data_IF_281118282849
#
_entry.id   IF_281118282849
#
_cell.length_a   1.000
_cell.length_b   1.000
_cell.length_c   1.000
_cell.angle_alpha   90.00
_cell.angle_beta   90.00
_cell.angle_gamma   90.00
#
_symmetry.space_group_name_H-M   'P 1'
#
loop_
_entity.id
_entity.type
_entity.pdbx_description
1 polymer ?
#
# COMPACT_ATOMS: atom_id res chain seq x y z
N UNK A 1 13.87 23.13 -0.75
CA UNK A 1 13.68 21.21 -0.97
C UNK A 1 13.11 20.82 -0.12
N UNK A 2 12.14 20.01 -0.43
CA UNK A 2 11.69 19.07 0.27
C UNK A 2 12.20 17.82 0.76
N UNK A 3 12.69 16.90 1.10
CA UNK A 3 13.34 15.74 1.51
C UNK A 3 12.13 14.92 0.94
N UNK A 4 12.66 13.53 0.10
CA UNK A 4 11.55 12.66 0.07
C UNK A 4 10.96 12.09 1.39
N UNK A 5 10.19 11.54 1.13
CA UNK A 5 9.11 11.11 2.19
C UNK A 5 9.39 9.34 2.89
N UNK A 6 10.06 8.67 1.58
CA UNK A 6 10.41 7.39 1.30
C UNK A 6 11.51 7.00 1.18
N UNK A 7 12.44 7.66 1.09
CA UNK A 7 13.69 7.46 1.20
C UNK A 7 15.01 8.82 1.59
N UNK A 8 14.18 9.51 2.44
CA UNK A 8 15.15 10.69 2.59
C UNK A 8 16.20 11.52 1.88
N UNK A 9 15.78 11.08 0.62
CA UNK A 9 16.60 12.07 -0.32
C UNK A 9 16.52 13.41 -0.44
N UNK A 10 17.28 14.48 -0.43
CA UNK A 10 16.86 15.68 -0.89
C UNK A 10 17.36 15.75 -2.53
N UNK A 11 16.97 15.30 -3.05
CA UNK A 11 17.13 15.21 -4.66
C UNK A 11 15.44 14.89 -4.91
N UNK A 12 15.03 16.30 -4.58
CA UNK A 12 13.71 15.92 -5.24
C UNK A 12 13.11 17.26 -6.09
N UNK A 13 12.54 16.96 -7.02
CA UNK A 13 11.87 18.27 -8.05
C UNK A 13 10.68 18.25 -7.85
N UNK A 14 10.51 19.88 -8.32
CA UNK A 14 8.49 20.03 -8.56
C UNK A 14 8.53 19.27 -10.14
N UNK A 15 7.03 18.35 -9.89
CA UNK A 15 6.62 17.41 -10.71
C UNK A 15 5.08 18.01 -11.38
N UNK A 16 4.30 18.68 -10.32
CA UNK A 16 3.31 18.94 -11.07
C UNK A 16 2.50 20.21 -9.87
N UNK A 17 1.55 20.81 -10.27
CA UNK A 17 0.55 21.81 -9.15
C UNK A 17 -0.71 21.85 -10.06
N UNK A 18 -1.81 21.23 -8.57
CA UNK A 18 -2.86 21.68 -9.01
C UNK A 18 -3.65 22.39 -8.63
N UNK A 19 -4.99 23.06 -8.54
CA UNK A 19 -5.62 24.03 -7.93
C UNK A 19 -5.40 24.14 -5.96
N UNK A 20 -5.17 23.15 -5.62
CA UNK A 20 -5.37 22.95 -4.60
C UNK A 20 -4.03 22.22 -3.44
N UNK A 21 -2.98 21.33 -4.53
CA UNK A 21 -1.57 21.15 -3.95
C UNK A 21 -0.61 21.12 -5.36
N UNK A 22 0.58 21.23 -3.91
CA UNK A 22 2.03 20.98 -5.40
C UNK A 22 2.30 19.61 -4.92
N UNK A 23 2.96 18.92 -5.86
CA UNK A 23 3.06 17.38 -6.17
C UNK A 23 5.16 17.58 -6.56
N UNK A 24 5.88 16.57 -5.64
CA UNK A 24 7.36 16.52 -6.05
C UNK A 24 7.66 15.21 -6.40
N UNK A 25 8.35 14.96 -7.15
CA UNK A 25 9.27 13.55 -7.19
C UNK A 25 10.71 13.62 -6.68
N UNK A 26 11.18 12.41 -6.51
CA UNK A 26 12.38 12.25 -5.88
C UNK A 26 12.99 11.48 -6.93
N UNK A 27 13.99 12.05 -7.59
CA UNK A 27 15.17 11.54 -8.43
C UNK A 27 15.89 10.48 -7.79
N UNK A 28 15.58 9.52 -6.84
CA UNK A 28 16.67 8.79 -6.21
C UNK A 28 15.73 7.13 -6.38
N UNK A 29 14.39 7.72 -5.72
CA UNK A 29 13.35 6.52 -5.58
C UNK A 29 12.38 6.57 -6.69
N UNK A 30 11.81 7.59 -7.66
CA UNK A 30 11.10 7.97 -7.99
C UNK A 30 9.58 8.46 -7.41
N UNK A 31 9.06 7.80 -5.78
CA UNK A 31 8.17 8.50 -5.73
C UNK A 31 7.47 9.65 -5.72
N UNK A 32 6.10 10.21 -6.61
CA UNK A 32 5.92 11.07 -6.30
C UNK A 32 4.76 11.34 -4.83
N UNK A 33 4.91 12.50 -4.52
CA UNK A 33 4.40 12.79 -3.20
C UNK A 33 3.79 13.92 -3.19
N UNK A 34 2.76 14.28 -2.60
CA UNK A 34 1.88 16.11 -2.33
C UNK A 34 2.73 16.58 -0.99
N UNK A 35 2.81 18.02 -1.21
CA UNK A 35 3.32 19.09 -0.60
C UNK A 35 3.23 18.89 1.11
N UNK A 36 3.91 18.37 1.87
CA UNK A 36 3.20 18.12 3.54
C UNK A 36 2.48 19.46 3.99
N UNK A 37 2.68 20.35 3.57
CA UNK A 37 1.52 21.35 4.03
C UNK A 37 0.28 21.64 3.74
N UNK A 38 -0.11 19.79 2.91
CA UNK A 38 -1.33 20.08 2.59
C UNK A 38 -2.19 18.93 3.05
N UNK A 39 -1.84 18.24 3.78
CA UNK A 39 -1.95 16.91 4.62
C UNK A 39 -3.12 17.48 5.13
N UNK A 40 -4.15 16.47 5.57
CA UNK A 40 -5.65 17.00 5.56
C UNK A 40 -4.89 16.25 7.52
N UNK A 41 -5.73 17.15 8.50
CA UNK A 41 -5.89 16.22 9.77
C UNK A 41 -6.42 15.21 10.34
N UNK A 42 -6.24 14.22 10.94
CA UNK A 42 -6.58 13.00 10.99
C UNK A 42 -8.32 12.55 11.15
N UNK A 43 -8.66 13.90 11.54
CA UNK A 43 -10.12 14.05 11.99
C UNK A 43 -10.61 14.39 9.99
N UNK A 44 -10.56 15.06 9.79
CA UNK A 44 -10.56 15.17 8.34
C UNK A 44 -10.15 14.02 7.08
N UNK A 45 -9.58 13.44 7.13
CA UNK A 45 -9.33 12.26 6.39
C UNK A 45 -9.89 11.29 6.89
N UNK A 46 -11.21 10.90 8.46
CA UNK A 46 -11.58 9.99 8.95
C UNK A 46 -12.73 10.38 8.45
N UNK A 47 -13.17 11.47 8.25
CA UNK A 47 -14.61 12.19 7.60
C UNK A 47 -14.60 11.93 5.77
N UNK A 48 -13.54 11.55 5.79
CA UNK A 48 -13.50 11.11 3.76
C UNK A 48 -13.43 9.80 4.27
N UNK A 49 -13.29 8.98 4.80
CA UNK A 49 -12.78 7.39 5.01
C UNK A 49 -14.40 7.05 5.39
N UNK A 50 -14.75 7.81 6.22
CA UNK A 50 -16.82 7.76 6.77
C UNK A 50 -17.29 7.48 5.72
N UNK A 51 -17.16 8.12 4.19
CA UNK A 51 -18.34 8.01 3.20
C UNK A 51 -17.79 6.80 2.07
N UNK A 52 -16.68 5.87 2.26
CA UNK A 52 -16.53 4.73 1.52
C UNK A 52 -17.39 3.60 1.70
N UNK A 53 -18.54 3.49 1.19
CA UNK A 53 -19.37 1.95 1.82
C UNK A 53 -18.84 0.64 0.94
N UNK A 54 -17.22 0.58 1.92
CA UNK A 54 -17.05 -1.10 1.63
C UNK A 54 -17.99 -2.21 2.22
N UNK A 55 -18.89 -2.85 1.64
CA UNK A 55 -19.36 -4.23 1.66
C UNK A 55 -18.64 -4.94 1.42
N UNK A 56 -18.77 -6.19 2.48
CA UNK A 56 -17.74 -7.75 2.61
C UNK A 56 -18.17 -8.42 1.51
N UNK A 57 -19.82 -8.49 1.27
CA UNK A 57 -20.13 -9.34 0.63
C UNK A 57 -20.60 -8.94 -0.97
N UNK A 58 -19.97 -7.62 -0.90
CA UNK A 58 -20.34 -7.03 -2.55
C UNK A 58 -19.06 -8.01 -3.49
N UNK A 59 -20.24 -9.01 -4.49
CA UNK A 59 -19.08 -9.37 -5.27
C UNK A 59 -18.29 -8.60 -6.77
N UNK A 60 -18.33 -7.32 -6.71
CA UNK A 60 -17.59 -6.45 -7.08
C UNK A 60 -16.22 -5.83 -6.76
N UNK A 61 -16.34 -5.72 -5.21
CA UNK A 61 -15.06 -5.68 -4.30
C UNK A 61 -14.76 -6.60 -4.14
N UNK A 62 -15.43 -7.98 -3.96
CA UNK A 62 -14.42 -9.38 -3.90
C UNK A 62 -14.08 -9.57 -5.06
N UNK A 63 -14.38 -9.17 -6.70
CA UNK A 63 -13.63 -9.22 -8.09
C UNK A 63 -12.60 -8.44 -7.85
N UNK A 64 -12.36 -7.12 -7.46
CA UNK A 64 -11.98 -6.58 -7.39
C UNK A 64 -10.27 -6.92 -6.24
N UNK A 65 -10.85 -7.39 -5.39
CA UNK A 65 -9.97 -7.93 -4.43
C UNK A 65 -8.94 -9.43 -5.25
N UNK A 66 -9.89 -9.85 -5.73
CA UNK A 66 -9.51 -11.13 -5.93
C UNK A 66 -8.34 -10.94 -7.01
N UNK A 67 -7.68 -9.87 -7.63
CA UNK A 67 -6.72 -9.70 -8.42
C UNK A 67 -5.28 -9.71 -7.73
N UNK A 68 -5.93 -9.31 -6.62
CA UNK A 68 -4.67 -9.97 -5.31
C UNK A 68 -4.70 -11.07 -4.91
N UNK A 69 -5.94 -11.38 -4.39
CA UNK A 69 -5.96 -12.37 -3.63
C UNK A 69 -5.29 -13.87 -4.46
N UNK A 70 -6.20 -13.86 -5.96
CA UNK A 70 -5.82 -15.06 -6.45
C UNK A 70 -4.48 -15.32 -6.80
N UNK A 71 -3.37 -14.67 -7.78
CA UNK A 71 -2.21 -14.36 -7.50
C UNK A 71 -1.07 -14.84 -6.68
N UNK A 72 -1.46 -14.98 -5.47
CA UNK A 72 -1.25 -14.52 -4.15
C UNK A 72 -1.21 -16.24 -3.63
N UNK A 73 -2.48 -16.63 -3.60
CA UNK A 73 -2.72 -17.82 -3.20
C UNK A 73 -1.78 -18.80 -3.76
N UNK A 74 -1.79 -18.68 -5.07
CA UNK A 74 -0.61 -19.88 -6.00
C UNK A 74 0.12 -19.92 -5.37
N UNK A 75 0.96 -18.56 -5.00
CA UNK A 75 2.61 -18.37 -4.56
C UNK A 75 2.80 -18.92 -3.09
N UNK A 76 1.62 -19.06 -2.47
CA UNK A 76 1.74 -19.53 -1.16
C UNK A 76 1.90 -20.74 -0.88
N UNK A 77 2.86 -22.33 0.20
CA UNK A 77 2.87 -22.82 0.32
C UNK A 77 1.23 -23.58 1.03
N UNK A 78 1.36 -24.72 0.67
CA UNK A 78 0.31 -25.59 0.69
C UNK A 78 -0.37 -25.72 2.70
N UNK A 79 -1.32 -26.02 2.93
CA UNK A 79 -1.95 -25.48 4.36
C UNK A 79 -2.09 -24.47 4.95
N UNK A 80 -2.64 -24.32 6.47
CA UNK A 80 -2.82 -23.25 7.02
C UNK A 80 -2.09 -22.44 7.03
N UNK A 81 -1.81 -20.54 7.06
CA UNK A 81 -0.78 -19.95 6.87
C UNK A 81 -1.32 -18.58 7.87
N UNK A 82 -0.34 -18.16 8.79
CA UNK A 82 -0.71 -16.52 9.17
C UNK A 82 -0.50 -15.50 8.19
N UNK A 83 -1.72 -14.44 8.37
CA UNK A 83 -1.81 -13.72 7.40
C UNK A 83 -1.77 -12.50 8.10
N UNK A 84 -1.62 -11.00 7.44
CA UNK A 84 -2.09 -9.84 7.98
C UNK A 84 -2.64 -8.89 7.18
N UNK A 85 -3.49 -8.72 7.11
CA UNK A 85 -4.66 -7.42 6.29
C UNK A 85 -4.22 -6.22 7.14
N UNK A 86 -3.38 -5.02 5.97
CA UNK A 86 -2.68 -4.28 7.00
C UNK A 86 -3.69 -2.73 5.79
N UNK A 87 -3.90 -1.71 6.70
CA UNK A 87 -5.18 -1.30 6.26
C UNK A 87 -6.36 -1.49 5.60
N UNK A 88 -7.06 -2.52 6.38
CA UNK A 88 -8.16 -3.33 5.74
C UNK A 88 -9.90 -2.45 5.90
N UNK A 89 -9.54 -1.07 6.55
CA UNK A 89 -10.75 -0.69 6.06
C UNK A 89 -12.06 -0.89 7.13
N UNK A 90 -13.32 -0.86 7.58
CA UNK A 90 -14.12 -1.49 8.05
C UNK A 90 -14.86 -2.41 7.66
N UNK A 91 -14.31 -3.17 6.17
CA UNK A 91 -14.99 -4.74 6.04
C UNK A 91 -14.07 -5.10 5.42
N UNK A 92 -13.30 -6.25 6.11
CA UNK A 92 -11.90 -6.87 5.95
C UNK A 92 -12.53 -7.87 4.78
N UNK A 93 -12.79 -7.47 3.81
CA UNK A 93 -13.29 -8.56 2.91
C UNK A 93 -11.99 -9.40 2.07
N UNK A 94 -10.65 -8.88 1.67
CA UNK A 94 -9.63 -9.74 1.85
C UNK A 94 -9.07 -10.63 2.43
N UNK A 95 -9.21 -10.15 3.89
CA UNK A 95 -9.15 -11.04 4.99
C UNK A 95 -10.15 -12.46 5.34
N UNK A 96 -11.26 -11.76 4.64
CA UNK A 96 -12.49 -13.11 4.63
C UNK A 96 -12.11 -14.17 3.55
N UNK A 97 -11.70 -13.33 2.73
CA UNK A 97 -11.51 -14.84 1.22
C UNK A 97 -9.96 -15.53 1.58
N UNK A 98 -8.96 -15.38 2.40
CA UNK A 98 -7.89 -16.00 2.75
C UNK A 98 -8.36 -17.08 3.95
N UNK A 99 -9.15 -16.00 4.91
CA UNK A 99 -9.84 -17.20 5.65
C UNK A 99 -10.66 -18.42 5.27
N UNK A 100 -11.73 -18.08 4.44
CA UNK A 100 -12.31 -19.17 3.70
C UNK A 100 -11.32 -19.76 2.61
N UNK A 101 -10.23 -19.65 2.77
CA UNK A 101 -8.98 -20.68 1.75
C UNK A 101 -8.53 -21.64 3.17
N UNK A 102 -8.84 -21.08 4.41
CA UNK A 102 -8.20 -21.82 5.50
C UNK A 102 -7.18 -21.30 5.95
N UNK A 103 -6.71 -19.99 5.45
CA UNK A 103 -5.87 -19.78 6.38
C UNK A 103 -6.09 -18.71 7.76
N UNK A 104 -5.99 -18.40 8.90
CA UNK A 104 -5.62 -17.50 9.81
C UNK A 104 -4.96 -15.93 9.40
N UNK A 105 -5.75 -15.06 9.42
CA UNK A 105 -5.48 -13.81 8.99
C UNK A 105 -6.16 -12.45 10.03
N UNK A 106 -5.19 -11.91 10.83
CA UNK A 106 -5.23 -11.13 11.56
C UNK A 106 -5.35 -9.63 10.68
N UNK A 107 -6.41 -8.84 11.06
CA UNK A 107 -6.51 -7.41 10.47
C UNK A 107 -6.03 -5.92 11.12
N UNK A 108 -5.50 -5.26 10.40
CA UNK A 108 -4.90 -3.72 11.38
C UNK A 108 -5.64 -2.67 10.31
N UNK A 109 -6.51 -1.64 10.59
CA UNK A 109 -5.88 -0.18 10.47
C UNK A 109 -6.52 0.80 11.26
N UNK A 110 -5.53 1.98 11.38
CA UNK A 110 -5.54 3.14 12.66
C UNK A 110 -6.94 3.26 12.68
N UNK A 111 -8.32 3.19 12.13
CA UNK A 111 -9.74 3.56 12.24
C UNK A 111 -10.48 2.60 12.61
N UNK A 112 -10.48 1.66 11.97
CA UNK A 112 -11.39 0.75 11.63
C UNK A 112 -11.03 -0.76 12.66
N UNK A 113 -9.45 -1.25 12.62
CA UNK A 113 -9.44 -2.52 13.34
C UNK A 113 -7.64 -1.49 14.19
N UNK A 114 -7.74 -0.72 15.16
CA UNK A 114 -6.56 -0.56 15.53
C UNK A 114 -5.97 -1.27 16.68
N UNK A 115 -6.15 -2.02 16.40
CA UNK A 115 -5.18 -2.84 17.65
C UNK A 115 -3.74 -3.26 17.42
N UNK A 116 -2.94 -2.40 18.50
CA UNK A 116 -1.70 -2.58 17.89
C UNK A 116 -1.07 -3.80 18.23
N UNK A 117 -1.48 -4.89 19.01
CA UNK A 117 -0.98 -6.12 19.59
C UNK A 117 -0.51 -7.20 17.97
N UNK A 118 -0.68 -6.87 17.01
CA UNK A 118 -0.91 -7.53 15.25
C UNK A 118 0.07 -7.13 15.03
N UNK A 119 0.68 -6.01 15.04
CA UNK A 119 1.73 -5.40 14.64
C UNK A 119 3.47 -5.79 15.39
N UNK A 120 2.97 -6.69 16.35
CA UNK A 120 3.94 -6.97 17.65
C UNK A 120 4.72 -8.99 17.08
N UNK A 121 3.53 -9.36 15.37
CA UNK A 121 4.19 -10.80 15.21
C UNK A 121 4.76 -10.30 13.64
N UNK A 122 4.79 -11.74 13.01
CA UNK A 122 4.99 -11.72 11.86
C UNK A 122 4.29 -12.74 11.03
N UNK A 123 4.03 -12.87 10.01
CA UNK A 123 3.41 -13.45 8.68
C UNK A 123 3.86 -13.80 8.20
N UNK A 124 3.50 -15.04 7.73
CA UNK A 124 3.71 -15.69 6.23
C UNK A 124 3.29 -15.04 4.78
N UNK A 125 2.62 -14.08 5.26
CA UNK A 125 2.05 -13.57 4.06
C UNK A 125 1.35 -12.27 4.77
N UNK A 126 1.30 -10.58 4.38
CA UNK A 126 1.06 -9.67 4.92
C UNK A 126 0.60 -8.74 3.07
N UNK A 127 -0.60 -8.51 3.32
CA UNK A 127 -1.50 -7.27 2.39
C UNK A 127 -1.73 -5.88 3.06
N UNK A 128 -1.69 -5.25 1.89
CA UNK A 128 -1.85 -4.09 2.00
C UNK A 128 -2.79 -3.46 0.63
N UNK A 129 -4.12 -3.08 0.82
CA UNK A 129 -4.71 -2.82 -0.43
C UNK A 129 -5.33 -1.30 -0.38
N UNK A 130 -5.28 -0.62 -1.49
CA UNK A 130 -6.08 0.91 -1.36
C UNK A 130 -5.55 1.32 -0.22
N UNK A 131 -4.29 1.52 0.33
CA UNK A 131 -3.74 1.98 1.84
C UNK A 131 -2.75 2.55 1.65
N UNK A 132 -1.31 2.35 0.81
CA UNK A 132 -0.09 2.69 0.69
C UNK A 132 0.19 4.03 0.08
N UNK A 133 -0.88 4.27 -0.45
CA UNK A 133 -0.88 5.66 -0.89
C UNK A 133 -1.17 6.86 0.23
N UNK A 134 -1.93 6.46 1.07
CA UNK A 134 -2.35 7.26 2.35
C UNK A 134 -1.09 7.48 3.33
N UNK A 135 0.26 6.83 3.05
CA UNK A 135 0.85 7.28 3.73
C UNK A 135 1.69 8.42 3.72
N UNK A 136 1.50 8.96 4.95
CA UNK A 136 2.09 10.34 5.19
C UNK A 136 3.51 10.10 5.34
N UNK A 137 4.16 8.76 5.96
CA UNK A 137 5.23 9.04 6.43
C UNK A 137 5.97 7.43 5.48
N UNK A 138 6.01 7.32 4.59
CA UNK A 138 5.80 5.88 3.69
C UNK A 138 7.06 5.48 3.84
N UNK A 139 8.41 6.12 4.41
CA UNK A 139 9.42 5.38 4.57
C UNK A 139 9.59 4.44 6.35
N UNK A 140 8.60 5.09 7.24
CA UNK A 140 8.24 4.25 8.70
C UNK A 140 7.31 3.22 8.16
N UNK A 141 6.40 3.41 7.75
CA UNK A 141 5.10 2.46 7.29
C UNK A 141 5.97 1.35 6.23
N UNK A 142 6.47 1.64 5.11
CA UNK A 142 7.48 0.61 4.70
C UNK A 142 8.30 0.03 5.44
N UNK A 143 8.76 -0.15 6.29
CA UNK A 143 9.67 -0.43 7.25
C UNK A 143 8.89 -1.29 8.72
N UNK A 144 8.01 -1.06 8.88
CA UNK A 144 7.16 -1.61 9.70
C UNK A 144 6.21 -2.86 8.60
N UNK A 145 5.65 -2.76 7.31
CA UNK A 145 5.55 -3.62 6.74
C UNK A 145 6.38 -5.02 6.62
N UNK A 146 7.61 -4.08 6.20
CA UNK A 146 8.49 -5.30 6.44
C UNK A 146 9.02 -5.90 7.30
N UNK A 147 8.86 -5.00 8.00
CA UNK A 147 8.92 -6.44 9.70
C UNK A 147 8.08 -7.69 9.85
N UNK A 148 6.87 -7.10 9.39
CA UNK A 148 5.89 -7.83 9.57
C UNK A 148 5.81 -9.17 9.03
N UNK A 149 7.04 -9.08 7.80
CA UNK A 149 6.84 -10.48 6.78
C UNK A 149 7.83 -11.15 7.27
N UNK A 150 7.20 -12.39 7.36
CA UNK A 150 8.35 -13.58 7.71
C UNK A 150 9.73 -13.80 6.39
N UNK A 151 10.76 -13.96 7.00
CA UNK A 151 11.81 -14.58 6.15
C UNK A 151 11.29 -15.51 5.52
N UNK A 152 11.44 -15.39 3.58
CA UNK A 152 10.69 -16.00 2.86
C UNK A 152 9.54 -15.94 2.42
N UNK A 153 8.71 -14.87 3.45
CA UNK A 153 7.25 -14.96 3.49
C UNK A 153 6.71 -13.35 2.39
N UNK A 154 5.62 -12.65 1.94
CA UNK A 154 4.81 -12.60 1.08
C UNK A 154 4.15 -11.32 1.53
N UNK A 155 4.79 -9.93 0.96
CA UNK A 155 3.94 -8.89 0.74
C UNK A 155 3.11 -8.54 -0.48
N UNK A 156 2.05 -8.54 -0.13
CA UNK A 156 0.91 -8.31 -1.42
C UNK A 156 0.54 -6.77 -1.60
N UNK A 157 0.57 -6.00 -1.94
CA UNK A 157 0.38 -4.55 -2.57
C UNK A 157 -0.74 -4.46 -3.30
N UNK A 158 -1.76 -3.94 -3.22
CA UNK A 158 -2.89 -3.73 -4.38
C UNK A 158 -2.90 -1.62 -4.25
N UNK A 159 -2.39 -0.93 -5.39
CA UNK A 159 -2.60 0.33 -5.24
C UNK A 159 -2.26 0.88 -6.95
N UNK A 160 -2.72 2.02 -7.23
CA UNK A 160 -2.68 2.53 -8.71
C UNK A 160 -1.43 3.03 -8.59
N UNK A 161 -0.57 2.90 -10.16
CA UNK A 161 0.57 3.66 -10.51
C UNK A 161 1.07 4.32 -10.76
N UNK A 162 1.90 5.23 -10.52
CA UNK A 162 2.09 6.49 -11.04
C UNK A 162 3.04 6.23 -12.64
N UNK A 163 2.97 6.66 -13.51
CA UNK A 163 3.53 6.88 -14.81
C UNK A 163 4.02 7.84 -15.02
N UNK A 164 4.07 8.58 -16.06
CA UNK A 164 4.57 10.06 -16.45
C UNK A 164 3.27 10.93 -16.11
N UNK A 165 4.21 12.57 -16.16
CA UNK A 165 4.20 13.34 -15.97
C UNK A 165 3.00 14.30 -16.39
N UNK A 166 2.51 13.78 -17.33
CA UNK A 166 1.17 14.09 -18.37
C UNK A 166 -0.02 13.41 -18.36
N UNK A 167 0.22 11.61 -18.21
CA UNK A 167 -0.64 10.92 -17.12
C UNK A 167 -0.61 11.40 -16.26
N UNK A 168 0.01 11.50 -14.99
CA UNK A 168 -0.61 12.23 -13.57
C UNK A 168 -1.04 13.48 -13.78
N UNK A 169 -0.44 14.65 -14.43
CA UNK A 169 -1.74 15.54 -14.50
C UNK A 169 -3.11 15.20 -15.16
N UNK A 170 -3.64 14.45 -15.63
CA UNK A 170 -5.05 13.85 -15.72
C UNK A 170 -5.38 13.12 -14.96
N UNK A 171 -4.62 12.58 -14.37
CA UNK A 171 -5.34 11.14 -13.09
C UNK A 171 -6.39 12.23 -12.03
N UNK A 172 -7.12 11.13 -12.17
CA UNK A 172 -8.30 11.67 -11.21
C UNK A 172 -7.48 11.20 -10.07
N UNK A 173 -7.12 10.37 -9.46
CA UNK A 173 -6.49 9.27 -8.57
C UNK A 173 -6.06 10.36 -7.16
N UNK A 174 -5.16 11.27 -7.90
CA UNK A 174 -4.63 11.81 -7.44
C UNK A 174 -5.24 13.29 -6.49
N UNK A 175 -6.77 13.29 -7.06
CA UNK A 175 -7.71 14.46 -7.08
C UNK A 175 -8.24 14.27 -5.07
N UNK A 176 -8.04 12.70 -5.04
CA UNK A 176 -8.22 12.22 -3.46
C UNK A 176 -7.33 13.39 -2.60
N UNK A 177 -7.62 13.92 -1.86
CA UNK A 177 -6.97 14.78 -0.66
C UNK A 177 -6.03 13.98 0.22
N UNK A 178 -6.68 12.52 0.32
CA UNK A 178 -6.06 11.68 1.28
C UNK A 178 -4.95 11.03 0.79
N UNK A 179 -5.24 11.03 -0.96
CA UNK A 179 -3.92 10.43 -1.15
C UNK A 179 -2.69 11.14 -1.12
N UNK A 180 -1.53 10.56 -0.92
CA UNK A 180 -0.59 11.90 -0.95
C UNK A 180 0.90 11.15 -1.42
N UNK A 181 1.11 9.91 -1.35
CA UNK A 181 2.13 9.30 -1.77
C UNK A 181 1.91 8.06 -2.74
N UNK A 182 2.41 8.67 -4.16
CA UNK A 182 2.38 8.01 -5.61
C UNK A 182 3.09 7.38 -5.85
N UNK A 183 2.80 5.80 -6.04
CA UNK A 183 4.31 4.96 -6.15
C UNK A 183 4.02 4.55 -7.66
N UNK A 184 5.08 3.96 -8.26
CA UNK A 184 5.50 3.73 -9.62
C UNK A 184 6.23 2.53 -9.17
N UNK A 185 6.35 1.78 -10.90
CA UNK A 185 6.65 0.38 -11.24
C UNK A 185 8.42 0.76 -10.30
N UNK A 186 9.32 1.86 -10.90
CA UNK A 186 10.25 2.49 -10.64
C UNK A 186 10.47 2.34 -9.24
N UNK A 187 9.70 2.97 -8.21
CA UNK A 187 9.73 3.18 -6.99
C UNK A 187 9.73 1.73 -6.37
N UNK A 188 8.92 0.54 -6.65
CA UNK A 188 8.71 -0.63 -6.28
C UNK A 188 10.40 -1.23 -6.44
N UNK A 189 10.53 -1.20 -7.90
CA UNK A 189 12.03 -1.97 -8.12
C UNK A 189 12.77 -1.25 -7.06
N UNK A 190 13.32 0.08 -7.04
CA UNK A 190 13.90 0.30 -5.82
C UNK A 190 13.97 0.17 -4.27
N UNK A 191 12.80 -0.04 -4.18
CA UNK A 191 12.60 -0.82 -2.75
C UNK A 191 12.85 -2.30 -2.46
N UNK A 192 12.49 -2.97 -3.60
CA UNK A 192 12.80 -4.19 -3.64
C UNK A 192 14.77 -4.54 -3.86
N UNK A 193 15.27 -3.48 -4.63
CA UNK A 193 16.56 -3.35 -4.57
C UNK A 193 17.24 -3.16 -3.73
N UNK A 194 17.07 -2.08 -2.81
CA UNK A 194 17.47 -1.26 -1.86
C UNK A 194 17.28 -2.81 -0.07
N UNK A 195 16.41 -3.19 -0.06
CA UNK A 195 15.89 -3.95 1.16
C UNK A 195 15.75 -5.66 0.78
N UNK A 196 16.43 -5.81 -0.38
CA UNK A 196 16.65 -7.19 -1.03
C UNK A 196 15.50 -8.43 -0.45
N UNK A 197 14.49 -7.68 -1.98
CA UNK A 197 13.19 -8.57 -1.94
C UNK A 197 12.98 -8.98 -3.48
N UNK A 198 12.63 -9.85 -3.74
CA UNK A 198 12.31 -9.69 -4.98
C UNK A 198 10.67 -9.34 -5.38
N UNK A 199 10.76 -8.49 -6.93
CA UNK A 199 9.12 -7.74 -6.75
C UNK A 199 8.82 -8.25 -8.07
N UNK A 200 7.71 -8.36 -8.33
CA UNK A 200 6.90 -9.26 -9.73
C UNK A 200 5.36 -7.94 -9.58
N UNK A 201 5.16 -7.73 -10.81
CA UNK A 201 3.64 -6.38 -11.28
C UNK A 201 3.20 -7.97 -11.86
N UNK A 202 1.62 -7.64 -11.16
CA UNK A 202 0.39 -8.06 -12.32
C UNK A 202 -0.77 -7.17 -12.45
N UNK A 203 -1.18 -7.28 -13.50
CA UNK A 203 -1.26 -6.43 -14.50
C UNK A 203 -0.86 -4.93 -13.82
N UNK A 204 -2.02 -3.66 -13.39
CA UNK A 204 -1.67 -2.12 -13.60
C UNK A 204 -1.28 -1.85 -12.51
N UNK A 205 -1.81 -2.54 -10.80
CA UNK A 205 -1.88 -2.23 -10.20
C UNK A 205 -1.47 -3.40 -8.75
N UNK A 206 -0.99 -4.52 -9.21
CA UNK A 206 -1.05 -5.83 -8.15
C UNK A 206 0.74 -5.36 -8.34
N UNK A 207 1.11 -5.48 -7.03
CA UNK A 207 2.79 -5.45 -6.89
C UNK A 207 2.63 -6.58 -5.40
N UNK A 208 3.44 -7.52 -5.77
CA UNK A 208 4.07 -8.98 -5.05
C UNK A 208 5.33 -8.40 -4.95
N UNK A 209 6.03 -8.55 -3.67
CA UNK A 209 7.16 -8.49 -3.17
C UNK A 209 7.61 -9.49 -2.31
N UNK A 210 8.68 -10.51 -2.12
CA UNK A 210 8.90 -11.86 -1.82
C UNK A 210 10.53 -11.17 -0.93
N UNK A 211 10.06 -11.54 0.21
CA UNK A 211 11.39 -11.48 1.46
C UNK A 211 12.15 -12.81 1.60
N UNK A 212 13.32 -11.98 1.09
CA UNK A 212 14.44 -13.38 0.91
C UNK A 212 14.38 -14.40 2.19
N UNK A 213 15.11 -15.42 2.38
CA UNK A 213 15.15 -16.68 3.32
C UNK A 213 16.05 -16.02 4.39
N UNK A 214 17.23 -14.82 4.01
CA UNK A 214 18.25 -14.56 4.66
C UNK A 214 18.44 -14.35 6.49
#
# INVERSE_FOLDING_TARGET
>A
MTACTLCDSAATQAYHQDKQRAYFQCRACSLVFADPVSHLTPEQEKAVYDQHENHVEDEGYRRFLSRLAAPLSVRLPPGPLAGLDFGCGPGPALASMFREQGHQVAVYDPYFAPDTGVLASQYDFVTCTEAIEHFYTPAREWQLLLSLVKPGGWLGLMTKLATDAEAFSRWHYKNDPTHVSFFSRETFRYLAQRDGLTVEFIGNDVIMLRKNQS
#
